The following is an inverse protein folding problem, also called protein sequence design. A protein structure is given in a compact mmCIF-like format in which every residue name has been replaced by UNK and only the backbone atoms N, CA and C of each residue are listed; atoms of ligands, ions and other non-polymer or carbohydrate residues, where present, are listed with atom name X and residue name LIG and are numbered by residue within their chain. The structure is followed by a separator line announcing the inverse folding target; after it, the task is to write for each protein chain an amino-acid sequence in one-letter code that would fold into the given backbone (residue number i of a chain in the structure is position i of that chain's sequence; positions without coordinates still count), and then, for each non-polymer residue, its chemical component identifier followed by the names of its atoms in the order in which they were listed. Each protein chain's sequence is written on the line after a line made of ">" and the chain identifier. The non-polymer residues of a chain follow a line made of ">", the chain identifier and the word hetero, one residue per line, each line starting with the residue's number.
data_IF_187300300335
#
_entry.id   IF_187300300335
#
_cell.length_a   1.000
_cell.length_b   1.000
_cell.length_c   1.000
_cell.angle_alpha   90.00
_cell.angle_beta   90.00
_cell.angle_gamma   90.00
#
_symmetry.space_group_name_H-M   'P 1'
#
loop_
_entity.id
_entity.type
_entity.pdbx_description
1 polymer ?
#
# COMPACT_ATOMS: atom_id res chain seq x y z
N UNK A 1 -2.15 -0.66 27.76
CA UNK A 1 -2.67 -1.05 26.94
C UNK A 1 -2.26 -0.53 25.19
N UNK A 2 -2.38 -1.54 24.20
CA UNK A 2 -2.03 -1.11 22.59
C UNK A 2 -2.83 -2.37 22.43
N UNK A 3 -3.38 -1.60 21.11
CA UNK A 3 -3.69 -1.91 19.95
C UNK A 3 -3.55 -1.49 18.73
N UNK A 4 -2.86 -2.48 17.69
CA UNK A 4 -2.47 -2.34 16.30
C UNK A 4 -3.34 -2.83 15.46
N UNK A 5 -3.89 -2.45 14.24
CA UNK A 5 -4.52 -3.24 13.29
C UNK A 5 -4.04 -2.77 12.29
N UNK A 6 -3.97 -3.48 11.10
CA UNK A 6 -3.95 -3.24 9.67
C UNK A 6 -5.18 -2.52 9.28
N UNK A 7 -4.75 -1.20 8.48
CA UNK A 7 -5.79 -0.39 7.82
C UNK A 7 -5.20 -0.81 5.91
N UNK A 8 -5.42 0.15 5.36
CA UNK A 8 -5.08 0.33 4.04
C UNK A 8 -5.44 1.69 2.89
N UNK A 9 -5.31 2.26 2.25
CA UNK A 9 -4.61 3.21 1.63
C UNK A 9 -6.25 3.63 0.81
N UNK A 10 -6.65 2.49 0.95
CA UNK A 10 -8.33 1.85 0.14
C UNK A 10 -9.19 2.76 0.79
N UNK A 11 -9.29 2.82 2.33
CA UNK A 11 -10.24 3.53 3.25
C UNK A 11 -10.21 4.94 2.47
N UNK A 12 -9.27 5.95 2.15
CA UNK A 12 -8.93 6.52 1.75
C UNK A 12 -10.33 7.07 0.74
N UNK A 13 -10.15 6.10 -0.34
CA UNK A 13 -11.24 6.52 -1.53
C UNK A 13 -10.25 6.95 -2.36
N UNK A 14 -10.72 7.77 -3.88
CA UNK A 14 -9.86 8.59 -4.52
C UNK A 14 -9.29 9.60 -3.91
N UNK A 15 -7.96 9.60 -4.23
CA UNK A 15 -7.23 11.01 -3.88
C UNK A 15 -5.78 11.09 -4.44
N UNK A 16 -5.56 12.43 -4.81
CA UNK A 16 -4.66 12.53 -5.75
C UNK A 16 -3.77 13.06 -4.34
N UNK A 17 -2.52 13.16 -4.95
CA UNK A 17 -1.18 12.94 -4.27
C UNK A 17 -0.93 12.70 -2.91
N UNK A 18 -0.67 13.14 -1.98
CA UNK A 18 -0.06 12.52 -0.69
C UNK A 18 -1.16 12.25 0.43
N UNK A 19 -1.18 10.76 0.90
CA UNK A 19 -2.28 10.39 2.13
C UNK A 19 -1.18 10.80 3.20
N UNK A 20 -1.92 11.78 4.32
CA UNK A 20 -2.01 11.23 5.81
C UNK A 20 -3.00 11.40 6.60
N UNK A 21 -2.60 11.34 8.10
CA UNK A 21 -3.84 11.05 8.73
C UNK A 21 -4.93 12.18 9.20
N UNK A 22 -4.98 13.28 8.56
CA UNK A 22 -5.64 14.16 8.51
C UNK A 22 -6.48 14.37 7.50
N UNK A 23 -6.12 12.94 6.10
CA UNK A 23 -6.70 13.18 5.08
C UNK A 23 -8.46 12.54 4.83
N UNK A 24 -9.25 13.01 4.67
CA UNK A 24 -10.89 12.93 4.92
C UNK A 24 -11.52 11.61 3.69
N UNK A 25 -11.64 10.58 4.32
CA UNK A 25 -11.93 8.98 4.22
C UNK A 25 -13.45 9.23 3.01
N UNK A 26 -13.15 8.85 2.08
CA UNK A 26 -14.53 8.93 1.30
C UNK A 26 -14.50 7.74 0.67
N UNK A 27 -14.40 5.79 0.97
CA UNK A 27 -14.05 5.09 0.32
C UNK A 27 -15.42 4.60 -0.49
N UNK A 28 -15.03 4.44 -1.75
CA UNK A 28 -16.63 4.04 -2.67
C UNK A 28 -16.46 2.31 -3.28
N UNK A 29 -15.30 1.46 -2.80
CA UNK A 29 -15.53 -0.07 -2.32
C UNK A 29 -16.15 -0.25 -1.41
N UNK A 30 -16.38 -1.91 -0.99
CA UNK A 30 -16.80 -2.70 0.04
C UNK A 30 -15.33 -2.59 0.91
N UNK A 31 -14.19 -2.84 0.12
CA UNK A 31 -13.84 -3.13 1.03
C UNK A 31 -12.92 -1.73 1.83
N UNK A 32 -12.54 -0.99 0.95
CA UNK A 32 -12.36 0.47 1.52
C UNK A 32 -13.57 1.21 2.63
N UNK A 33 -14.72 0.58 2.61
CA UNK A 33 -15.78 1.13 3.12
C UNK A 33 -15.49 -0.10 4.88
N UNK A 34 -15.45 -1.11 4.94
CA UNK A 34 -15.16 -1.95 5.87
C UNK A 34 -13.61 -1.46 6.43
N UNK A 35 -13.05 -1.65 5.87
CA UNK A 35 -11.57 -0.67 6.18
C UNK A 35 -11.67 0.55 7.17
N UNK A 36 -12.35 1.72 6.62
CA UNK A 36 -12.92 2.61 7.41
C UNK A 36 -13.75 2.43 8.57
N UNK A 37 -14.80 2.23 8.45
CA UNK A 37 -15.67 1.52 9.18
C UNK A 37 -15.33 0.82 10.72
N UNK A 38 -13.89 -0.06 10.70
CA UNK A 38 -13.55 -0.99 11.81
C UNK A 38 -12.63 0.43 12.04
N UNK A 39 -11.79 1.18 11.77
CA UNK A 39 -11.02 2.43 12.05
C UNK A 39 -11.60 3.63 13.18
N UNK A 40 -12.83 3.53 12.57
CA UNK A 40 -13.64 4.72 13.12
C UNK A 40 -14.07 4.18 14.55
N UNK A 41 -14.60 2.59 14.69
CA UNK A 41 -15.02 1.84 15.69
C UNK A 41 -13.63 1.66 16.42
N UNK A 42 -12.70 1.75 15.90
CA UNK A 42 -11.11 0.98 16.74
C UNK A 42 -11.16 2.34 17.50
N UNK A 43 -11.12 3.36 16.62
CA UNK A 43 -11.13 4.80 17.30
C UNK A 43 -11.89 5.05 18.57
N UNK A 44 -12.98 4.90 18.21
CA UNK A 44 -13.82 5.57 19.46
C UNK A 44 -13.60 4.56 20.75
N UNK A 45 -13.37 3.36 20.76
CA UNK A 45 -13.23 2.56 21.80
C UNK A 45 -11.84 2.55 22.16
N UNK A 46 -10.52 2.60 21.70
CA UNK A 46 -9.74 3.21 22.13
C UNK A 46 -9.46 4.37 22.60
N UNK A 47 -10.30 5.50 22.76
CA UNK A 47 -10.54 6.68 23.29
C UNK A 47 -11.97 6.13 24.72
N UNK A 48 -12.90 5.61 24.52
CA UNK A 48 -13.42 5.05 26.07
C UNK A 48 -12.54 4.61 26.63
N UNK A 49 -11.38 3.53 26.59
CA UNK A 49 -10.82 2.49 26.94
C UNK A 49 -9.56 2.58 27.43
N UNK A 50 -8.96 3.97 26.96
CA UNK A 50 -7.97 4.52 27.33
C UNK A 50 -6.36 3.48 26.87
N UNK A 51 -6.93 2.48 25.45
CA UNK A 51 -6.26 2.09 24.92
C UNK A 51 -5.22 2.69 23.89
N UNK A 52 -4.00 2.36 23.70
CA UNK A 52 -3.08 3.69 22.53
C UNK A 52 -3.45 2.61 21.38
N UNK A 53 -4.02 3.16 20.44
CA UNK A 53 -4.25 2.85 19.50
C UNK A 53 -3.51 3.10 18.04
N UNK A 54 -3.11 2.32 17.49
CA UNK A 54 -2.02 2.48 16.00
C UNK A 54 -2.73 1.55 14.94
N UNK A 55 -3.64 2.63 14.07
CA UNK A 55 -3.88 2.03 12.94
C UNK A 55 -3.34 2.19 11.58
N UNK A 56 -2.49 1.36 11.18
CA UNK A 56 -1.54 0.80 10.35
C UNK A 56 -1.95 1.02 8.97
N UNK A 57 -1.58 2.04 8.42
CA UNK A 57 -2.04 2.34 7.00
C UNK A 57 -1.25 2.10 5.56
N UNK A 58 -1.64 0.55 5.22
CA UNK A 58 -0.91 0.17 4.39
C UNK A 58 -0.80 0.85 2.99
N UNK A 59 0.33 0.73 1.94
CA UNK A 59 0.45 1.06 0.42
C UNK A 59 0.09 -0.21 -0.37
N UNK A 60 0.93 0.00 -1.66
CA UNK A 60 0.67 -1.27 -2.33
C UNK A 60 2.01 -2.03 -2.52
N UNK A 61 1.75 -3.29 -1.90
CA UNK A 61 2.46 -4.50 -1.68
C UNK A 61 3.30 -5.20 -3.28
N UNK A 62 4.24 -5.05 -2.47
CA UNK A 62 4.77 -7.00 -3.54
C UNK A 62 5.59 -7.85 -3.07
N UNK A 63 5.78 -8.58 -3.42
CA UNK A 63 6.24 -9.67 -2.61
C UNK A 63 6.58 -11.17 -3.59
N UNK A 64 6.82 -12.06 -2.54
CA UNK A 64 6.62 -13.39 -3.03
C UNK A 64 5.59 -14.08 -2.56
N UNK A 65 4.39 -13.11 -3.18
CA UNK A 65 3.49 -14.54 -2.71
C UNK A 65 2.59 -14.54 -3.79
N UNK A 66 2.37 -15.69 -4.33
CA UNK A 66 1.49 -16.40 -5.21
C UNK A 66 0.37 -16.46 -5.28
N UNK A 67 -0.37 -15.91 -3.75
CA UNK A 67 -1.85 -16.22 -3.85
C UNK A 67 -2.67 -14.93 -4.01
N UNK A 68 -2.23 -13.61 -4.30
CA UNK A 68 -2.50 -12.59 -4.15
C UNK A 68 -2.86 -12.23 -6.36
N UNK A 69 -4.13 -11.42 -6.44
CA UNK A 69 -4.17 -11.25 -8.04
C UNK A 69 -3.79 -10.19 -8.35
N UNK A 70 -2.29 -9.70 -7.73
CA UNK A 70 -1.37 -8.27 -8.30
C UNK A 70 -0.87 -8.50 -9.61
N UNK A 71 0.10 -7.07 -10.27
CA UNK A 71 0.32 -7.37 -11.40
C UNK A 71 1.17 -8.03 -11.18
N UNK A 72 1.85 -8.36 -10.31
CA UNK A 72 3.37 -8.99 -10.18
C UNK A 72 2.66 -10.44 -10.05
N UNK A 73 2.14 -10.99 -9.63
CA UNK A 73 1.12 -12.56 -9.11
C UNK A 73 1.02 -12.57 -10.76
N UNK A 74 0.31 -11.92 -11.56
CA UNK A 74 -0.18 -12.10 -12.78
C UNK A 74 1.05 -12.62 -13.83
N UNK A 75 1.96 -11.62 -14.09
CA UNK A 75 3.17 -11.25 -14.67
C UNK A 75 4.06 -12.68 -14.70
N UNK A 76 4.48 -13.27 -13.34
CA UNK A 76 5.08 -13.82 -12.64
C UNK A 76 4.25 -15.71 -13.67
N UNK A 77 2.85 -15.91 -13.21
CA UNK A 77 2.02 -16.17 -13.85
C UNK A 77 2.45 -16.72 -15.74
N UNK A 78 2.19 -15.72 -16.14
CA UNK A 78 2.76 -15.77 -17.72
C UNK A 78 4.36 -15.63 -18.08
N UNK A 79 4.81 -15.51 -17.37
CA UNK A 79 6.45 -15.73 -17.67
C UNK A 79 6.87 -16.73 -17.27
N UNK A 80 5.85 -17.83 -16.30
CA UNK A 80 6.15 -19.35 -15.74
C UNK A 80 5.29 -20.12 -17.42
N UNK A 81 4.34 -19.53 -18.05
CA UNK A 81 3.33 -20.38 -19.01
C UNK A 81 4.56 -20.20 -20.53
N UNK A 82 5.41 -19.14 -20.29
CA UNK A 82 6.67 -18.93 -21.31
C UNK A 82 5.82 -17.58 -22.29
N UNK A 83 4.97 -17.21 -22.11
CA UNK A 83 4.13 -15.88 -22.59
C UNK A 83 4.92 -14.85 -23.15
N UNK A 84 5.39 -14.40 -24.33
CA UNK A 84 6.05 -13.54 -24.53
C UNK A 84 5.95 -12.02 -24.26
N UNK A 85 4.58 -11.93 -24.19
CA UNK A 85 4.12 -10.36 -24.38
C UNK A 85 2.86 -10.62 -22.86
N UNK A 86 2.80 -9.25 -22.20
CA UNK A 86 2.10 -9.45 -21.03
C UNK A 86 1.31 -7.99 -21.47
N UNK A 87 0.17 -8.30 -21.62
CA UNK A 87 -1.03 -7.24 -21.54
C UNK A 87 -1.11 -5.39 -20.42
N UNK A 88 -0.84 -4.85 -20.84
CA UNK A 88 -0.51 -4.24 -20.02
C UNK A 88 -1.01 -2.46 -20.26
N UNK A 89 -1.37 -1.55 -19.28
CA UNK A 89 -2.13 -0.20 -19.26
C UNK A 89 -0.89 0.98 -20.20
N UNK A 90 -1.29 2.07 -20.01
CA UNK A 90 -0.42 3.04 -19.96
C UNK A 90 0.84 3.00 -19.20
N UNK A 91 0.93 2.00 -17.95
CA UNK A 91 1.92 2.20 -16.56
C UNK A 91 1.89 3.50 -16.26
N UNK A 92 1.48 4.98 -16.51
CA UNK A 92 2.03 5.85 -16.13
C UNK A 92 1.38 6.19 -14.64
N UNK A 93 0.25 5.66 -14.50
CA UNK A 93 0.10 5.93 -12.82
C UNK A 93 0.98 5.60 -11.64
N UNK A 94 1.29 6.30 -10.84
CA UNK A 94 2.00 6.60 -9.73
C UNK A 94 1.83 5.94 -8.30
N UNK A 95 2.44 5.23 -7.72
CA UNK A 95 2.24 4.12 -6.54
C UNK A 95 3.37 4.11 -5.34
N UNK A 96 3.16 4.32 -4.37
CA UNK A 96 4.05 3.73 -2.99
C UNK A 96 4.36 2.55 -2.93
N UNK A 97 4.92 2.08 -3.25
CA UNK A 97 5.19 0.25 -3.73
C UNK A 97 6.08 0.32 -2.34
N UNK A 98 5.86 -0.95 -1.84
CA UNK A 98 6.90 -1.29 -1.08
C UNK A 98 7.03 -2.73 -0.66
N UNK A 99 7.81 -3.79 -0.15
CA UNK A 99 7.74 -5.14 -0.15
C UNK A 99 7.19 -5.27 1.07
N UNK A 100 6.87 -7.15 1.38
CA UNK A 100 6.26 -7.47 2.22
C UNK A 100 7.41 -7.17 3.61
N UNK A 101 8.57 -7.47 3.51
CA UNK A 101 9.48 -7.43 4.51
C UNK A 101 9.23 -5.77 4.77
N UNK A 102 9.58 -5.07 4.17
CA UNK A 102 9.51 -4.17 4.59
C UNK A 102 8.57 -3.43 5.04
N UNK A 103 7.39 -3.66 4.75
CA UNK A 103 5.94 -3.63 6.10
C UNK A 103 6.05 -4.03 7.15
N UNK A 104 6.56 -5.13 6.93
CA UNK A 104 6.83 -6.01 8.47
C UNK A 104 7.75 -5.56 9.37
N UNK A 105 8.68 -5.23 8.86
CA UNK A 105 9.79 -4.22 9.62
C UNK A 105 9.28 -3.01 10.17
N UNK A 106 8.43 -2.39 9.31
CA UNK A 106 8.13 -1.04 9.62
C UNK A 106 6.69 -1.37 11.12
N UNK A 107 5.70 -2.29 10.92
CA UNK A 107 5.04 -2.63 11.58
C UNK A 107 5.75 -3.58 13.12
N UNK A 108 6.55 -3.64 12.65
CA UNK A 108 7.32 -4.70 13.91
C UNK A 108 7.89 -3.57 14.77
N UNK A 109 8.66 -2.21 14.26
CA UNK A 109 9.22 -0.92 14.45
C UNK A 109 8.21 -0.71 15.64
N UNK A 110 7.14 -0.49 14.79
CA UNK A 110 5.87 0.70 15.63
C UNK A 110 5.10 0.70 16.81
N UNK A 111 5.11 -1.28 16.83
CA UNK A 111 4.30 -1.94 17.91
C UNK A 111 5.17 -1.64 18.79
N UNK A 112 6.53 -1.85 19.05
CA UNK A 112 6.98 -1.90 20.14
C UNK A 112 7.43 -0.19 21.13
N UNK A 113 6.68 0.41 20.36
CA UNK A 113 6.32 2.01 20.86
C UNK A 113 5.17 2.08 20.85
N UNK A 114 4.60 3.47 22.10
CA UNK A 114 3.54 3.87 22.35
C UNK A 114 3.43 5.30 22.11
N UNK A 115 4.60 5.78 22.05
CA UNK A 115 3.92 7.63 21.34
C UNK A 115 3.56 7.72 20.35
N UNK A 116 4.21 6.75 19.46
CA UNK A 116 3.25 7.22 17.91
C UNK A 116 2.15 6.35 17.81
N UNK A 117 0.90 6.93 18.01
CA UNK A 117 -0.44 6.48 18.28
C UNK A 117 -1.27 6.95 16.78
N UNK A 118 -2.36 6.63 16.40
CA UNK A 118 -3.39 6.72 15.80
C UNK A 118 -2.98 6.45 14.30
N UNK A 119 -3.38 6.70 13.08
CA UNK A 119 -3.42 6.70 11.85
C UNK A 119 -1.84 6.85 11.79
N UNK A 120 -0.84 5.88 11.15
CA UNK A 120 0.16 5.44 10.72
C UNK A 120 0.43 5.35 9.01
N UNK A 121 0.69 5.79 8.41
CA UNK A 121 1.04 5.74 6.99
C UNK A 121 2.37 4.66 6.79
N UNK A 122 2.39 3.58 6.63
CA UNK A 122 3.11 2.17 6.47
C UNK A 122 3.32 2.57 5.00
N UNK A 123 4.42 3.26 4.67
CA UNK A 123 4.78 3.79 3.54
C UNK A 123 6.24 4.12 3.36
N UNK A 124 6.98 3.89 1.89
CA UNK A 124 7.83 4.26 1.33
C UNK A 124 8.29 6.30 1.85
N UNK A 125 6.53 6.74 1.31
CA UNK A 125 6.53 8.63 0.85
C UNK A 125 7.24 8.48 -0.80
N UNK A 126 7.78 7.86 -1.28
CA UNK A 126 7.99 7.60 -3.15
C UNK A 126 6.97 7.07 -4.04
N UNK A 127 6.36 8.17 -4.32
CA UNK A 127 5.53 7.56 -5.46
C UNK A 127 6.31 7.70 -6.43
N UNK A 128 6.02 5.95 -7.14
CA UNK A 128 6.88 5.56 -8.43
C UNK A 128 6.06 4.93 -9.47
N UNK A 129 6.20 5.33 -11.07
CA UNK A 129 5.47 5.02 -11.85
C UNK A 129 5.08 3.58 -11.96
N UNK A 130 4.01 2.80 -12.19
CA UNK A 130 3.83 1.32 -11.96
C UNK A 130 4.46 1.01 -13.57
N UNK A 131 4.99 1.40 -14.75
CA UNK A 131 5.97 0.88 -15.60
C UNK A 131 7.03 0.49 -15.22
N UNK A 132 7.82 1.77 -14.28
CA UNK A 132 9.10 1.28 -13.92
C UNK A 132 9.42 0.21 -12.68
N UNK A 133 8.31 0.19 -11.97
CA UNK A 133 8.31 -0.96 -10.83
C UNK A 133 7.78 -1.87 -11.52
N UNK A 134 6.91 -2.71 -12.27
CA UNK A 134 6.59 -3.65 -13.53
C UNK A 134 8.14 -4.33 -13.90
N UNK A 135 8.67 -3.43 -15.23
CA UNK A 135 10.61 -3.29 -15.86
C UNK A 135 10.97 -3.94 -14.92
N UNK A 136 11.16 -2.96 -13.89
CA UNK A 136 12.54 -3.52 -12.37
C UNK A 136 11.87 -4.88 -12.13
N UNK A 137 10.92 -5.19 -11.76
CA UNK A 137 10.73 -6.45 -11.41
C UNK A 137 10.80 -7.59 -12.28
N UNK A 138 10.41 -6.89 -13.85
CA UNK A 138 11.01 -7.99 -15.13
C UNK A 138 12.40 -8.62 -14.95
N UNK A 139 13.10 -7.28 -15.05
CA UNK A 139 14.39 -7.39 -15.09
C UNK A 139 15.35 -8.19 -13.78
N UNK A 140 14.36 -7.87 -12.72
CA UNK A 140 14.90 -8.64 -11.89
C UNK A 140 14.82 -10.14 -11.65
N UNK A 141 14.02 -10.54 -11.79
CA UNK A 141 13.24 -12.15 -12.13
C UNK A 141 13.86 -12.81 -13.53
N UNK A 142 14.74 -11.97 -13.84
CA UNK A 142 15.29 -12.69 -15.73
C UNK A 142 14.26 -12.92 -16.54
N UNK A 143 12.73 -12.25 -16.38
CA UNK A 143 11.98 -12.82 -17.07
C UNK A 143 11.82 -12.46 -18.95
N UNK A 144 11.76 -13.10 -19.38
CA UNK A 144 12.02 -13.13 -21.16
C UNK A 144 10.59 -12.54 -21.65
N UNK A 145 10.03 -11.54 -21.17
CA UNK A 145 8.36 -11.07 -21.16
C UNK A 145 8.57 -9.67 -21.69
N UNK A 146 7.71 -8.81 -22.11
CA UNK A 146 7.41 -7.64 -23.03
C UNK A 146 6.22 -7.40 -22.64
N UNK A 147 5.84 -5.89 -22.12
CA UNK A 147 4.63 -5.34 -22.15
C UNK A 147 4.10 -4.91 -23.27
N UNK A 148 2.56 -5.01 -23.40
CA UNK A 148 2.63 -4.75 -23.89
C UNK A 148 1.56 -3.51 -23.80
N UNK A 149 2.28 -2.13 -23.95
CA UNK A 149 1.71 -0.87 -23.34
C UNK A 149 0.30 -0.35 -24.25
N UNK A 150 -0.83 0.06 -22.97
CA UNK A 150 -2.23 0.22 -23.81
C UNK A 150 -2.85 -0.80 -24.15
N UNK A 151 -3.09 -1.58 -23.67
CA UNK A 151 -3.56 -3.15 -24.30
C UNK A 151 -4.71 -3.07 -23.45
N UNK A 152 -4.80 -2.63 -22.25
CA UNK A 152 -5.64 -2.44 -21.52
C UNK A 152 -5.99 -0.90 -21.10
N UNK A 153 -7.01 -0.14 -21.20
CA UNK A 153 -6.95 0.91 -20.88
C UNK A 153 -7.00 1.34 -19.43
N UNK A 154 -6.24 2.78 -19.39
CA UNK A 154 -6.34 2.79 -17.66
C UNK A 154 -7.48 3.63 -17.04
N UNK A 155 -7.46 3.01 -15.92
CA UNK A 155 -8.57 3.30 -15.20
C UNK A 155 -9.56 4.31 -14.57
N UNK A 156 -10.15 4.82 -15.05
CA UNK A 156 -10.79 6.30 -14.56
C UNK A 156 -10.77 6.27 -13.66
N UNK A 157 -11.02 5.31 -12.31
CA UNK A 157 -10.82 5.62 -10.67
C UNK A 157 -9.69 5.30 -9.63
N UNK A 158 -9.02 4.91 -10.56
CA UNK A 158 -7.07 4.92 -10.17
C UNK A 158 -6.76 6.25 -9.86
N UNK A 159 -6.25 6.66 -9.10
CA UNK A 159 -5.61 7.54 -8.85
C UNK A 159 -4.30 7.99 -9.64
N UNK A 160 -4.15 9.07 -11.06
CA UNK A 160 -2.73 9.19 -11.28
C UNK A 160 -1.30 9.02 -10.23
N UNK A 161 -1.73 9.64 -9.32
CA UNK A 161 -0.68 9.44 -8.22
C UNK A 161 -0.89 9.58 -6.68
N UNK A 162 -0.63 8.60 -5.74
CA UNK A 162 -0.88 8.42 -4.45
C UNK A 162 0.12 8.13 -3.78
N UNK A 163 0.68 8.74 -2.93
CA UNK A 163 1.62 7.92 -1.63
C UNK A 163 1.13 8.56 0.27
N UNK A 164 1.72 7.92 0.79
CA UNK A 164 1.68 8.05 2.09
C UNK A 164 2.90 9.47 2.88
N UNK A 165 2.51 9.81 3.75
CA UNK A 165 3.36 11.00 4.34
C UNK A 165 3.65 9.92 5.93
N UNK A 166 5.17 9.85 5.53
CA UNK A 166 6.49 8.46 6.45
C UNK A 166 6.07 9.62 7.13
N UNK A 167 6.19 10.25 7.96
CA UNK A 167 6.52 11.29 8.67
C UNK A 167 5.94 10.67 10.45
N UNK A 168 4.84 10.11 10.53
CA UNK A 168 4.97 9.31 11.86
C UNK A 168 5.48 8.12 11.61
N UNK A 169 5.75 7.34 10.69
CA UNK A 169 6.45 6.17 10.72
C UNK A 169 7.69 6.54 11.45
N UNK A 170 8.81 7.47 10.44
CA UNK A 170 9.90 7.41 10.54
C UNK A 170 10.21 8.07 12.10
N UNK A 171 9.49 8.93 12.82
CA UNK A 171 9.34 9.12 14.18
C UNK A 171 9.27 7.97 15.02
N UNK A 172 8.52 6.84 14.69
CA UNK A 172 8.39 5.57 15.47
C UNK A 172 9.19 4.72 15.18
N UNK A 173 9.96 4.51 14.27
CA UNK A 173 11.48 3.86 13.46
C UNK A 173 12.55 4.64 14.48
N UNK A 174 12.68 5.91 14.85
CA UNK A 174 13.67 6.83 15.41
C UNK A 174 13.50 6.57 16.68
N UNK A 175 12.00 5.76 17.36
CA UNK A 175 12.63 5.58 18.96
C UNK A 175 12.87 4.45 19.28
N UNK A 176 13.34 3.51 18.39
CA UNK A 176 14.16 2.51 18.84
C UNK A 176 15.53 2.44 18.44
N UNK A 177 16.25 3.29 18.57
CA UNK A 177 17.90 3.86 18.13
C UNK A 177 18.43 4.06 19.34
#
# INVERSE_FOLDING_TARGET
>A
KQLAVMGSMHEVGYHEGMISEGTPCNPSSYYGIGKNTLRQICTLLAKESGVVLQWLRAYYLYGDDMKNHSVFTKLAEAAARGDRTFPFTSGLNQYDFQTIDELARQIAAVVQQTEVQGTIECCSGQPVPLKDKVEAYIAANGYAIELAYGAFPDRPYDSPMVWGDPTKLRRGLSLQQ
#
